data_IF_671989714325
#
_entry.id   IF_671989714325
#
_cell.length_a   1.000
_cell.length_b   1.000
_cell.length_c   1.000
_cell.angle_alpha   90.00
_cell.angle_beta   90.00
_cell.angle_gamma   90.00
#
_symmetry.space_group_name_H-M   'P 1'
#
loop_
_entity.id
_entity.type
_entity.pdbx_description
1 polymer ?
#
# COMPACT_ATOMS: atom_id res chain seq x y z
N UNK A 1 -12.84 -17.45 -3.36
CA UNK A 1 -11.88 -16.38 -2.78
C UNK A 1 -11.67 -15.29 -3.59
N UNK A 2 -12.25 -13.86 -2.38
CA UNK A 2 -12.50 -12.89 -3.44
C UNK A 2 -11.41 -11.83 -3.01
N UNK A 3 -10.44 -11.88 -3.81
CA UNK A 3 -9.44 -11.18 -3.83
C UNK A 3 -9.23 -9.31 -3.60
N UNK A 4 -8.91 -8.81 -2.80
CA UNK A 4 -9.19 -7.69 -2.59
C UNK A 4 -7.63 -6.44 -2.52
N UNK A 5 -7.79 -5.85 -3.65
CA UNK A 5 -6.73 -5.17 -3.75
C UNK A 5 -6.33 -3.68 -3.39
N UNK A 6 -5.69 -3.80 -2.59
CA UNK A 6 -5.65 -2.18 -1.94
C UNK A 6 -4.47 -1.39 -2.58
N UNK A 7 -4.82 0.31 -2.51
CA UNK A 7 -3.74 1.01 -2.99
C UNK A 7 -3.68 2.30 -2.10
N UNK A 8 -1.93 2.50 -2.13
CA UNK A 8 -1.52 3.64 -1.35
C UNK A 8 -0.91 5.10 -2.07
N UNK A 9 -0.89 6.05 -1.80
CA UNK A 9 0.12 6.78 -2.08
C UNK A 9 1.15 7.13 -0.67
N UNK A 10 1.91 6.74 -0.92
CA UNK A 10 3.38 7.33 0.14
C UNK A 10 3.80 8.79 -0.36
N UNK A 11 3.79 9.89 0.44
CA UNK A 11 4.56 10.95 -0.24
C UNK A 11 5.27 12.13 1.12
N UNK A 12 6.63 12.41 0.74
CA UNK A 12 7.14 12.88 1.61
C UNK A 12 8.38 14.03 0.86
N UNK A 13 8.19 15.26 2.05
CA UNK A 13 9.26 16.57 1.19
C UNK A 13 10.90 15.65 1.66
N UNK A 14 10.99 14.89 1.46
CA UNK A 14 12.65 14.07 1.94
C UNK A 14 12.67 12.81 1.17
N UNK A 15 13.38 12.48 0.00
CA UNK A 15 13.60 11.30 -0.30
C UNK A 15 13.85 10.08 0.35
N UNK A 16 15.06 10.10 1.30
CA UNK A 16 15.20 9.15 2.12
C UNK A 16 14.11 8.50 3.35
N UNK A 17 13.50 9.63 3.57
CA UNK A 17 12.05 9.29 4.56
C UNK A 17 10.51 9.10 4.13
N UNK A 18 10.75 9.19 2.36
CA UNK A 18 9.94 8.58 1.61
C UNK A 18 10.56 6.58 1.69
N UNK A 19 11.68 6.66 1.10
CA UNK A 19 12.33 5.76 1.32
C UNK A 19 12.15 4.22 2.17
N UNK A 20 12.24 4.81 2.87
CA UNK A 20 12.18 4.35 4.71
C UNK A 20 10.88 3.52 4.44
N UNK A 21 9.91 4.44 4.63
CA UNK A 21 8.19 4.24 4.73
C UNK A 21 8.18 2.95 3.17
N UNK A 22 8.70 3.29 2.41
CA UNK A 22 8.43 2.35 1.31
C UNK A 22 8.85 0.97 1.88
N UNK A 23 10.07 0.65 1.95
CA UNK A 23 10.35 -0.47 2.11
C UNK A 23 10.55 -0.81 3.26
N UNK A 24 9.36 -0.58 4.40
CA UNK A 24 8.54 -0.69 5.62
C UNK A 24 7.40 -1.33 4.87
N UNK A 25 7.04 -0.86 4.47
CA UNK A 25 5.27 -1.28 3.48
C UNK A 25 6.11 -2.23 2.42
N UNK A 26 7.03 -2.58 2.04
CA UNK A 26 7.49 -3.83 1.30
C UNK A 26 7.79 -5.23 2.07
N UNK A 27 7.84 -4.46 3.22
CA UNK A 27 8.23 -5.76 4.63
C UNK A 27 6.79 -6.13 4.89
N UNK A 28 5.33 -5.35 4.88
CA UNK A 28 4.14 -5.70 5.16
C UNK A 28 3.52 -6.24 3.64
N UNK A 29 4.28 -6.55 3.13
CA UNK A 29 3.52 -7.26 1.67
C UNK A 29 2.74 -6.23 0.83
N UNK A 30 3.40 -5.09 0.96
CA UNK A 30 3.15 -4.31 -0.26
C UNK A 30 4.03 -4.31 -1.51
N UNK A 31 4.05 -3.41 -2.47
CA UNK A 31 4.56 -3.92 -3.88
C UNK A 31 4.81 -1.93 -4.38
N UNK A 32 5.81 -2.20 -5.19
CA UNK A 32 5.84 -0.66 -5.54
C UNK A 32 4.82 -0.62 -6.82
N UNK A 33 4.19 0.19 -7.54
CA UNK A 33 3.55 0.66 -8.44
C UNK A 33 4.15 1.87 -9.50
N UNK A 34 5.01 1.71 -10.12
CA UNK A 34 5.76 2.12 -11.23
C UNK A 34 6.79 2.94 -10.46
N UNK A 35 7.05 4.31 -11.33
CA UNK A 35 8.37 5.12 -10.73
C UNK A 35 8.40 6.03 -9.62
N UNK A 36 9.15 6.04 -8.64
CA UNK A 36 8.85 7.17 -8.06
C UNK A 36 8.98 8.76 -8.45
N UNK A 37 7.87 9.59 -8.24
CA UNK A 37 7.49 11.16 -8.67
C UNK A 37 8.17 11.87 -7.59
N UNK A 38 8.34 13.31 -8.13
CA UNK A 38 8.57 14.41 -7.72
C UNK A 38 7.51 15.61 -7.71
N UNK A 39 6.71 15.91 -7.18
CA UNK A 39 5.20 16.39 -7.27
C UNK A 39 5.15 17.68 -6.30
N UNK A 40 4.75 18.88 -6.30
CA UNK A 40 4.59 19.74 -5.74
C UNK A 40 5.46 20.07 -4.33
N UNK A 41 6.25 19.95 -5.02
CA UNK A 41 7.47 19.61 -3.51
C UNK A 41 7.94 18.58 -2.72
N UNK A 42 6.98 17.63 -3.13
CA UNK A 42 7.20 15.81 -2.26
C UNK A 42 7.62 14.90 -3.17
N UNK A 43 8.03 13.89 -2.38
CA UNK A 43 7.99 12.75 -3.48
C UNK A 43 7.27 12.11 -2.79
N UNK A 44 6.89 11.13 -4.18
CA UNK A 44 5.37 10.34 -4.17
C UNK A 44 6.03 8.97 -4.75
N UNK A 45 5.72 8.01 -3.77
CA UNK A 45 5.40 6.59 -4.34
C UNK A 45 4.04 5.85 -4.21
N UNK A 46 3.55 5.42 -5.01
CA UNK A 46 2.55 4.53 -5.41
C UNK A 46 2.47 2.82 -5.24
N UNK A 47 1.68 2.19 -4.12
CA UNK A 47 2.13 1.01 -3.90
C UNK A 47 0.75 0.21 -3.77
N UNK A 48 0.56 -0.92 -3.77
CA UNK A 48 -0.39 -1.62 -3.85
C UNK A 48 -0.15 -3.05 -3.39
N UNK A 49 -1.43 -3.74 -2.80
CA UNK A 49 -1.28 -5.29 -1.99
C UNK A 49 -2.30 -5.95 -2.06
N UNK A 50 -2.45 -7.64 -2.56
CA UNK A 50 -3.68 -8.00 -2.54
C UNK A 50 -4.00 -8.95 -1.61
N UNK A 51 -4.75 -8.60 -0.84
CA UNK A 51 -5.57 -9.28 0.55
C UNK A 51 -6.84 -10.52 -0.16
N UNK A 52 -6.25 -11.90 1.28
CA UNK A 52 -7.41 -12.35 0.75
C UNK A 52 -8.70 -12.20 1.72
N UNK A 53 -9.24 -11.77 1.63
CA UNK A 53 -10.82 -11.66 2.02
C UNK A 53 -11.15 -13.29 2.48
N UNK A 54 -10.78 -13.38 3.79
CA UNK A 54 -11.67 -14.95 3.77
C UNK A 54 -12.80 -14.33 4.07
N UNK A 55 -13.69 -15.16 3.67
CA UNK A 55 -14.98 -14.71 3.78
C UNK A 55 -15.12 -14.85 5.14
N UNK A 56 -15.57 -13.91 5.90
CA UNK A 56 -16.81 -13.80 7.18
C UNK A 56 -18.08 -14.10 6.92
N UNK A 57 -18.47 -15.24 6.45
CA UNK A 57 -19.70 -16.12 6.90
C UNK A 57 -20.06 -15.65 8.34
N UNK A 58 -20.38 -14.34 8.67
CA UNK A 58 -20.94 -14.21 9.58
C UNK A 58 -22.70 -14.98 9.82
N UNK A 59 -22.45 -16.16 10.00
CA UNK A 59 -23.80 -16.62 9.80
C UNK A 59 -24.12 -16.25 11.71
N UNK A 60 -24.54 -15.49 12.03
CA UNK A 60 -25.13 -15.00 13.66
C UNK A 60 -26.48 -15.92 13.46
N UNK A 61 -26.56 -17.10 13.38
CA UNK A 61 -28.29 -17.71 13.70
C UNK A 61 -28.05 -17.89 15.24
N UNK A 62 -29.43 -16.91 15.15
CA UNK A 62 -30.66 -16.73 16.35
C UNK A 62 -30.17 -16.46 17.68
#
# INVERSE_FOLDING_TARGET
>A
MIMKKEYMVLTHGNLELLERNVNDALNHGWNIMGYINFLNGQWVQAITRVKDEEAQGERSVE
#
